data_IF_577209099099
#
_entry.id   IF_577209099099
#
_cell.length_a   1.000
_cell.length_b   1.000
_cell.length_c   1.000
_cell.angle_alpha   90.00
_cell.angle_beta   90.00
_cell.angle_gamma   90.00
#
_symmetry.space_group_name_H-M   'P 1'
#
loop_
_entity.id
_entity.type
_entity.pdbx_description
1 polymer ?
#
# COMPACT_ATOMS: atom_id res chain seq x y z
N UNK A 1 7.62 36.49 -46.26
CA UNK A 1 8.72 36.84 -45.34
C UNK A 1 8.41 35.81 -44.04
N UNK A 2 9.07 34.41 -44.89
CA UNK A 2 8.88 33.12 -44.28
C UNK A 2 10.04 33.65 -42.91
N UNK A 3 9.51 32.50 -41.55
CA UNK A 3 10.09 31.95 -40.56
C UNK A 3 9.67 30.77 -40.31
N UNK A 4 10.27 29.96 -40.48
CA UNK A 4 10.18 28.24 -39.62
C UNK A 4 10.45 28.01 -38.25
N UNK A 5 9.80 28.21 -37.53
CA UNK A 5 10.38 27.92 -35.64
C UNK A 5 10.18 26.31 -36.12
N UNK A 6 11.31 25.87 -35.93
CA UNK A 6 11.47 24.24 -35.36
C UNK A 6 11.05 23.80 -34.29
N UNK A 7 10.30 22.57 -34.80
CA UNK A 7 10.03 21.95 -32.79
C UNK A 7 11.17 21.55 -32.87
N UNK A 8 11.62 21.66 -31.40
CA UNK A 8 12.49 21.05 -30.16
C UNK A 8 11.65 20.16 -29.65
N UNK A 9 11.94 19.13 -29.62
CA UNK A 9 11.03 17.86 -28.92
C UNK A 9 11.83 17.77 -27.49
N UNK A 10 11.34 17.51 -26.69
CA UNK A 10 11.69 17.27 -25.41
C UNK A 10 12.86 16.17 -25.12
N UNK A 11 14.06 16.90 -24.62
CA UNK A 11 14.87 15.84 -24.26
C UNK A 11 14.58 15.10 -23.56
N UNK A 12 14.33 13.97 -23.64
CA UNK A 12 14.48 12.06 -23.24
C UNK A 12 15.51 12.41 -21.93
N UNK A 13 15.22 12.05 -20.41
CA UNK A 13 15.63 12.41 -19.46
C UNK A 13 16.70 10.74 -19.70
N UNK A 14 17.78 10.79 -19.77
CA UNK A 14 18.66 10.14 -19.80
C UNK A 14 18.61 8.92 -18.70
N UNK A 15 18.53 7.72 -19.16
CA UNK A 15 18.45 6.06 -18.52
C UNK A 15 20.09 6.26 -17.19
N UNK A 16 20.64 7.12 -17.72
CA UNK A 16 21.77 6.90 -16.57
C UNK A 16 21.51 7.92 -15.75
N UNK A 17 20.57 8.82 -15.59
CA UNK A 17 20.77 9.48 -14.11
C UNK A 17 20.09 8.75 -13.27
N UNK A 18 18.85 8.20 -14.09
CA UNK A 18 18.06 7.30 -12.85
C UNK A 18 18.95 6.12 -12.41
N UNK A 19 19.99 5.28 -13.34
CA UNK A 19 20.63 4.56 -13.07
C UNK A 19 21.75 5.22 -11.83
N UNK A 20 22.53 6.16 -11.60
CA UNK A 20 23.19 7.01 -11.18
C UNK A 20 22.21 7.05 -9.52
N UNK A 21 21.43 7.57 -9.65
CA UNK A 21 20.57 7.56 -8.12
C UNK A 21 20.05 6.21 -8.14
N UNK A 22 19.76 5.11 -8.84
CA UNK A 22 19.50 3.60 -8.21
C UNK A 22 20.59 3.36 -7.57
N UNK A 23 22.47 3.38 -8.15
CA UNK A 23 23.45 2.80 -7.57
C UNK A 23 23.69 3.93 -6.02
N UNK A 24 23.64 5.01 -6.19
CA UNK A 24 23.62 6.00 -4.59
C UNK A 24 23.10 5.41 -3.79
N UNK A 25 22.12 4.50 -3.78
CA UNK A 25 20.76 4.60 -3.17
C UNK A 25 20.96 2.96 -2.65
N UNK A 26 21.52 1.65 -3.50
CA UNK A 26 22.26 0.71 -3.26
C UNK A 26 23.27 0.44 -2.62
N UNK A 27 23.85 1.60 -2.69
CA UNK A 27 24.96 1.96 -1.77
C UNK A 27 25.00 2.46 -0.36
N UNK A 28 23.38 2.65 0.04
CA UNK A 28 23.05 3.18 1.30
C UNK A 28 23.61 1.65 2.51
N UNK A 29 24.54 2.24 3.58
CA UNK A 29 25.42 0.88 4.30
C UNK A 29 24.41 0.15 4.90
N UNK A 30 23.29 -0.07 4.98
CA UNK A 30 21.90 -1.34 5.39
C UNK A 30 21.99 -2.51 4.20
N UNK A 31 22.27 -2.06 3.14
CA UNK A 31 22.66 -3.41 1.71
C UNK A 31 23.75 -4.68 2.43
N UNK A 32 25.08 -4.02 2.82
CA UNK A 32 26.50 -4.33 3.12
C UNK A 32 26.31 -5.94 4.02
N UNK A 33 24.94 -5.57 5.07
CA UNK A 33 25.18 -6.84 6.24
C UNK A 33 24.05 -7.18 6.27
N UNK A 34 23.55 -7.84 5.22
CA UNK A 34 22.00 -8.99 5.42
C UNK A 34 22.29 -10.65 5.59
N UNK A 35 22.59 -10.69 6.91
CA UNK A 35 22.46 -11.83 7.44
C UNK A 35 21.25 -12.23 7.17
N UNK A 36 21.12 -13.37 6.08
CA UNK A 36 19.83 -14.25 6.22
C UNK A 36 18.73 -14.95 7.55
N UNK A 37 17.94 -14.82 7.36
CA UNK A 37 17.00 -14.74 8.68
C UNK A 37 17.03 -16.64 8.65
N UNK A 38 17.66 -16.94 9.72
CA UNK A 38 18.20 -18.06 9.93
C UNK A 38 16.68 -18.95 10.24
N UNK A 39 15.98 -19.51 9.01
CA UNK A 39 14.91 -20.84 9.26
C UNK A 39 15.19 -21.77 10.57
N UNK A 40 15.93 -22.07 11.04
CA UNK A 40 16.43 -22.73 11.94
C UNK A 40 15.56 -22.88 13.13
N UNK A 41 14.64 -22.12 13.64
CA UNK A 41 13.90 -22.13 15.19
C UNK A 41 12.44 -22.92 14.32
N UNK A 42 12.51 -22.39 12.96
CA UNK A 42 10.64 -22.34 12.30
C UNK A 42 10.74 -24.16 12.03
N UNK A 43 12.30 -24.61 11.34
CA UNK A 43 12.34 -26.03 10.58
C UNK A 43 12.24 -27.14 12.45
N UNK A 44 13.32 -26.58 13.15
CA UNK A 44 12.66 -27.05 14.58
C UNK A 44 11.23 -27.39 14.71
N UNK A 45 10.64 -26.19 15.27
CA UNK A 45 9.56 -26.09 15.41
C UNK A 45 8.69 -27.92 14.66
N UNK A 46 9.05 -27.43 13.42
CA UNK A 46 8.50 -28.70 12.80
C UNK A 46 8.30 -29.97 12.74
N UNK A 47 9.89 -30.18 13.00
CA UNK A 47 10.49 -31.34 13.81
C UNK A 47 9.72 -31.55 14.90
N UNK A 48 9.29 -30.92 15.60
CA UNK A 48 9.00 -31.09 17.00
C UNK A 48 7.31 -31.27 16.85
N UNK A 49 6.86 -31.05 16.10
CA UNK A 49 5.17 -30.81 15.87
C UNK A 49 5.35 -32.26 14.72
N UNK A 50 5.89 -32.89 14.04
CA UNK A 50 6.49 -34.44 13.54
C UNK A 50 6.25 -34.92 14.54
N UNK A 51 7.13 -34.97 15.34
CA UNK A 51 7.36 -36.30 16.81
C UNK A 51 6.30 -36.67 17.74
N UNK A 52 5.31 -35.28 17.80
CA UNK A 52 3.77 -35.22 18.40
C UNK A 52 3.17 -35.90 17.62
N UNK A 53 2.84 -35.63 16.32
CA UNK A 53 2.14 -36.20 15.64
C UNK A 53 2.26 -37.95 15.26
N UNK A 54 3.80 -37.97 15.51
CA UNK A 54 4.24 -39.94 15.81
C UNK A 54 3.64 -40.62 16.88
N UNK A 55 4.00 -39.47 18.21
CA UNK A 55 3.61 -39.92 19.38
C UNK A 55 1.86 -40.36 19.20
N UNK A 56 1.37 -38.93 19.03
CA UNK A 56 -0.65 -39.45 18.77
C UNK A 56 -1.03 -40.73 17.89
N UNK A 57 -0.29 -41.27 16.96
CA UNK A 57 -0.34 -42.56 16.36
C UNK A 57 0.30 -43.66 16.89
N UNK A 58 1.39 -43.55 17.41
CA UNK A 58 1.88 -44.34 18.32
C UNK A 58 1.47 -45.04 19.62
N UNK A 59 0.51 -44.10 20.40
CA UNK A 59 -0.20 -43.93 21.35
C UNK A 59 -0.27 -45.75 21.83
N UNK A 60 -1.50 -45.85 20.27
CA UNK A 60 -2.38 -46.95 20.80
C UNK A 60 -1.54 -48.49 20.82
N UNK A 61 0.09 -48.32 20.24
CA UNK A 61 1.10 -49.63 20.01
C UNK A 61 1.51 -49.85 20.96
N UNK A 62 2.26 -48.41 21.90
CA UNK A 62 2.86 -48.70 22.87
C UNK A 62 2.34 -48.43 24.22
N UNK A 63 1.67 -48.01 24.51
CA UNK A 63 0.67 -48.03 25.79
C UNK A 63 -0.22 -49.18 25.66
N UNK A 64 -0.34 -50.52 24.67
CA UNK A 64 -1.13 -51.40 24.71
C UNK A 64 -1.31 -52.17 26.49
N UNK A 65 -0.45 -52.07 27.47
CA UNK A 65 -0.61 -52.74 28.60
C UNK A 65 -0.82 -51.81 29.90
N UNK A 66 -1.23 -50.64 29.57
CA UNK A 66 -1.73 -49.68 30.39
C UNK A 66 -2.45 -48.68 29.85
N UNK A 67 -3.79 -49.15 29.19
CA UNK A 67 -5.12 -48.34 28.51
C UNK A 67 -5.67 -47.09 29.78
N UNK A 68 -5.32 -47.20 30.97
CA UNK A 68 -5.74 -46.47 31.68
C UNK A 68 -5.05 -44.74 31.79
N UNK A 69 -4.15 -45.03 31.22
CA UNK A 69 -2.79 -43.90 31.40
C UNK A 69 -2.50 -43.27 29.77
N UNK A 70 -3.55 -43.56 29.07
CA UNK A 70 -2.67 -43.01 27.34
C UNK A 70 -4.04 -41.83 27.23
N UNK A 71 -4.68 -41.71 28.38
CA UNK A 71 -5.54 -40.13 28.41
C UNK A 71 -4.54 -39.09 29.12
N UNK A 72 -4.62 -39.15 29.94
CA UNK A 72 -3.74 -38.21 30.80
C UNK A 72 -2.48 -38.15 30.20
N UNK A 73 -1.53 -39.09 29.84
CA UNK A 73 0.06 -39.38 29.17
C UNK A 73 -0.30 -37.96 28.42
N UNK A 74 -1.70 -38.18 27.40
CA UNK A 74 -1.72 -37.29 25.74
C UNK A 74 -2.26 -35.76 26.19
N UNK A 75 -3.06 -35.72 27.69
CA UNK A 75 -3.15 -34.12 28.11
C UNK A 75 -1.83 -33.86 28.48
N UNK A 76 -0.88 -34.31 29.33
CA UNK A 76 0.27 -33.94 29.69
C UNK A 76 1.18 -33.70 28.59
N UNK A 77 1.32 -34.26 27.39
CA UNK A 77 1.80 -34.04 26.52
C UNK A 77 1.06 -32.96 26.04
N UNK A 78 0.19 -32.31 25.52
CA UNK A 78 -0.48 -31.31 25.24
C UNK A 78 0.00 -30.32 25.36
N UNK A 79 -0.09 -30.24 26.71
CA UNK A 79 -0.21 -28.42 27.77
C UNK A 79 1.77 -28.55 27.32
N UNK A 80 2.48 -29.62 27.75
CA UNK A 80 3.74 -29.20 27.12
C UNK A 80 3.98 -29.11 26.15
N UNK A 81 3.38 -29.05 24.98
CA UNK A 81 3.29 -28.50 23.52
C UNK A 81 2.78 -27.23 23.41
N UNK A 82 1.63 -27.02 23.84
CA UNK A 82 1.35 -25.28 23.90
C UNK A 82 2.10 -24.53 24.72
N UNK A 83 2.79 -24.94 25.62
CA UNK A 83 4.01 -23.86 26.44
C UNK A 83 5.23 -23.96 25.44
N UNK A 84 5.51 -24.61 25.10
CA UNK A 84 6.79 -24.92 23.95
C UNK A 84 6.28 -23.74 22.48
N UNK A 85 4.79 -24.50 22.30
CA UNK A 85 4.62 -22.99 21.22
C UNK A 85 4.45 -22.02 21.75
N UNK A 86 4.07 -21.45 22.94
CA UNK A 86 4.11 -19.87 23.50
C UNK A 86 5.51 -20.04 23.44
N UNK A 87 6.52 -20.37 23.66
CA UNK A 87 8.04 -19.84 24.03
C UNK A 87 8.44 -19.73 22.02
N UNK A 88 8.14 -20.97 20.65
CA UNK A 88 8.85 -20.51 20.29
C UNK A 88 7.88 -19.31 19.25
N UNK A 89 6.22 -18.83 19.71
CA UNK A 89 5.84 -17.86 19.56
C UNK A 89 6.47 -16.26 20.06
N UNK A 90 7.20 -16.54 21.15
CA UNK A 90 7.98 -15.39 21.79
C UNK A 90 9.22 -14.70 20.83
N UNK A 91 9.84 -16.11 20.55
CA UNK A 91 11.14 -15.94 19.48
C UNK A 91 10.75 -15.41 18.06
N UNK A 92 9.44 -16.16 17.28
CA UNK A 92 9.20 -15.64 16.25
C UNK A 92 8.52 -14.04 15.73
N UNK A 93 8.00 -14.07 16.70
CA UNK A 93 7.64 -12.04 16.87
C UNK A 93 9.23 -11.43 17.13
N UNK A 94 10.08 -12.07 18.06
CA UNK A 94 11.07 -11.01 18.34
C UNK A 94 12.07 -11.27 16.69
N UNK A 95 11.87 -12.52 15.79
CA UNK A 95 12.27 -12.34 14.37
C UNK A 95 11.51 -11.24 13.36
N UNK A 96 10.82 -11.20 13.66
CA UNK A 96 9.54 -10.55 12.92
C UNK A 96 9.69 -8.83 12.96
N UNK A 97 9.97 -8.72 14.54
CA UNK A 97 10.34 -7.24 14.82
C UNK A 97 11.86 -6.81 14.35
N UNK A 98 12.62 -8.22 14.59
CA UNK A 98 13.88 -7.42 13.18
C UNK A 98 14.06 -7.33 11.88
N UNK A 99 12.85 -8.46 11.17
CA UNK A 99 12.60 -7.64 9.92
C UNK A 99 11.53 -6.67 9.76
N UNK A 100 11.17 -6.03 10.85
CA UNK A 100 10.62 -4.78 10.41
C UNK A 100 11.68 -3.41 10.49
N UNK A 101 12.77 -3.97 11.37
CA UNK A 101 13.33 -2.69 11.30
C UNK A 101 14.57 -2.69 10.52
N UNK A 102 14.47 -3.80 9.02
CA UNK A 102 14.84 -3.60 8.11
C UNK A 102 14.44 -2.90 7.07
N UNK A 103 13.08 -2.50 7.58
CA UNK A 103 12.33 -1.69 6.39
C UNK A 103 11.02 -2.48 5.52
N UNK A 104 11.14 -3.51 6.04
CA UNK A 104 9.99 -4.74 5.06
C UNK A 104 8.96 -4.59 5.73
N UNK A 105 8.29 -3.38 5.61
CA UNK A 105 7.17 -2.94 6.49
C UNK A 105 5.44 -3.92 6.13
N UNK A 106 4.92 -4.12 4.59
CA UNK A 106 4.12 -4.92 4.42
C UNK A 106 4.56 -5.95 4.29
N UNK A 107 5.46 -6.66 4.29
CA UNK A 107 5.96 -8.45 4.57
C UNK A 107 5.93 -8.49 6.02
N UNK A 108 6.16 -7.48 7.10
CA UNK A 108 6.11 -7.70 8.31
C UNK A 108 5.08 -7.26 8.70
N UNK A 109 3.79 -7.13 8.30
CA UNK A 109 2.35 -7.04 8.66
C UNK A 109 1.88 -8.54 8.49
N UNK A 110 2.43 -9.21 7.13
CA UNK A 110 1.46 -10.00 6.49
C UNK A 110 2.25 -11.64 7.78
N UNK A 111 3.35 -11.07 7.69
CA UNK A 111 3.68 -12.12 8.79
C UNK A 111 3.74 -12.28 10.20
N UNK A 112 3.31 -11.09 10.65
CA UNK A 112 2.64 -10.72 12.10
C UNK A 112 1.49 -11.44 12.42
N UNK A 113 0.82 -11.59 11.33
CA UNK A 113 -0.49 -11.89 11.48
C UNK A 113 -0.60 -13.98 11.29
N UNK A 114 0.77 -14.35 10.30
CA UNK A 114 0.72 -15.45 10.30
C UNK A 114 1.80 -16.24 11.42
N UNK A 115 2.40 -15.63 11.70
CA UNK A 115 3.18 -15.89 13.33
C UNK A 115 2.13 -16.59 14.55
N UNK A 116 1.18 -15.28 14.26
CA UNK A 116 -0.21 -15.63 15.63
C UNK A 116 -1.18 -16.99 15.06
N UNK A 117 -0.78 -17.41 14.27
CA UNK A 117 -2.01 -18.71 14.17
C UNK A 117 -1.54 -20.41 15.07
N UNK A 118 -0.45 -20.59 14.69
CA UNK A 118 0.12 -21.67 15.05
C UNK A 118 -0.19 -21.90 16.50
N UNK A 119 -0.28 -21.06 17.22
CA UNK A 119 -0.37 -20.93 19.04
C UNK A 119 -1.94 -20.54 19.28
N UNK A 120 -2.64 -20.16 18.02
CA UNK A 120 -4.34 -19.91 18.60
C UNK A 120 -4.95 -21.16 18.13
N UNK A 121 -4.29 -22.01 17.55
CA UNK A 121 -4.47 -23.14 16.76
C UNK A 121 -4.18 -24.48 17.85
N UNK A 122 -3.16 -24.38 18.35
CA UNK A 122 -2.74 -25.25 19.70
C UNK A 122 -3.93 -24.57 20.97
N UNK A 123 -3.88 -23.81 21.05
CA UNK A 123 -4.93 -23.21 22.15
C UNK A 123 -6.04 -23.45 21.93
N UNK A 124 -6.71 -23.80 20.84
CA UNK A 124 -8.13 -23.79 20.97
C UNK A 124 -8.16 -25.52 20.88
N UNK A 125 -6.57 -26.49 19.97
CA UNK A 125 -6.79 -27.44 20.21
C UNK A 125 -6.94 -28.29 22.34
N UNK A 126 -6.31 -27.75 22.30
CA UNK A 126 -6.18 -28.16 23.82
C UNK A 126 -7.05 -27.71 24.77
N UNK A 127 -7.73 -26.48 24.63
CA UNK A 127 -8.65 -26.17 25.06
C UNK A 127 -10.42 -27.62 24.92
N UNK A 128 -10.19 -27.81 23.54
CA UNK A 128 -11.23 -28.96 22.76
C UNK A 128 -11.01 -30.24 23.48
N UNK A 129 -10.19 -30.02 23.53
CA UNK A 129 -9.61 -31.76 24.48
C UNK A 129 -9.68 -31.98 25.78
N UNK A 130 -9.45 -30.24 26.78
CA UNK A 130 -10.03 -30.46 28.12
C UNK A 130 -11.60 -30.62 28.17
N UNK A 131 -11.90 -29.99 27.34
CA UNK A 131 -13.68 -30.11 27.32
C UNK A 131 -14.47 -31.78 27.03
N UNK A 132 -13.49 -31.70 26.08
CA UNK A 132 -13.99 -33.57 25.98
C UNK A 132 -13.97 -34.40 27.17
N UNK A 133 -12.72 -34.16 27.66
CA UNK A 133 -12.45 -34.53 29.21
C UNK A 133 -13.38 -34.41 30.36
N UNK A 134 -13.74 -33.02 30.32
CA UNK A 134 -15.08 -32.72 30.90
C UNK A 134 -16.25 -33.15 30.69
N UNK A 135 -16.55 -33.28 29.73
CA UNK A 135 -17.70 -33.95 29.05
C UNK A 135 -18.30 -35.59 29.10
N UNK A 136 -17.06 -36.10 29.89
CA UNK A 136 -16.86 -37.67 29.79
C UNK A 136 -18.21 -38.66 30.19
N UNK A 137 -19.55 -38.05 31.05
CA UNK A 137 -20.35 -38.84 30.97
C UNK A 137 -21.60 -39.06 29.59
N UNK A 138 -21.43 -38.34 28.62
CA UNK A 138 -22.24 -38.35 28.08
C UNK A 138 -22.11 -38.83 26.27
N UNK A 139 -20.28 -38.88 26.12
CA UNK A 139 -20.32 -39.81 24.78
C UNK A 139 -20.36 -41.01 24.96
N UNK A 140 -21.13 -41.17 24.59
CA UNK A 140 -21.47 -43.16 24.13
C UNK A 140 -21.02 -43.49 22.48
N UNK A 141 -20.13 -42.92 21.82
CA UNK A 141 -20.50 -43.38 20.62
C UNK A 141 -18.97 -43.49 19.94
N UNK A 142 -17.43 -42.97 20.53
CA UNK A 142 -16.16 -43.21 20.38
C UNK A 142 -15.71 -43.36 21.44
N UNK A 143 -14.51 -44.17 21.63
CA UNK A 143 -13.42 -44.53 22.90
C UNK A 143 -12.74 -42.91 22.73
N UNK A 144 -12.96 -42.45 24.41
CA UNK A 144 -12.77 -40.98 24.59
C UNK A 144 -11.25 -40.88 24.36
N UNK A 145 -10.22 -41.90 24.15
CA UNK A 145 -8.72 -41.79 23.61
C UNK A 145 -8.52 -42.02 22.29
N UNK A 146 -9.67 -42.08 21.44
CA UNK A 146 -9.92 -42.43 19.40
C UNK A 146 -9.92 -40.49 19.64
N UNK A 147 -11.43 -40.27 19.75
CA UNK A 147 -11.04 -38.78 19.68
C UNK A 147 -9.94 -37.53 20.88
N UNK A 148 -9.71 -38.08 21.14
CA UNK A 148 -8.57 -37.12 21.77
C UNK A 148 -7.20 -37.00 20.79
N UNK A 149 -7.10 -38.18 19.87
CA UNK A 149 -6.01 -38.53 18.69
C UNK A 149 -6.59 -37.79 17.67
N UNK A 150 -7.64 -37.78 17.32
CA UNK A 150 -8.11 -37.42 16.17
C UNK A 150 -7.96 -35.56 16.15
N UNK A 151 -8.03 -35.27 17.52
CA UNK A 151 -7.99 -33.87 17.62
C UNK A 151 -6.28 -33.28 17.77
N UNK A 152 -5.76 -33.94 18.35
CA UNK A 152 -4.17 -34.00 17.91
C UNK A 152 -3.79 -34.34 16.66
N UNK A 153 -3.91 -35.25 16.13
CA UNK A 153 -3.39 -35.16 14.39
C UNK A 153 -4.20 -33.82 13.56
N UNK A 154 -5.38 -33.74 13.92
CA UNK A 154 -5.76 -32.22 13.35
C UNK A 154 -5.56 -31.27 13.38
N UNK A 155 -4.66 -30.66 14.96
CA UNK A 155 -4.26 -29.97 15.07
C UNK A 155 -2.28 -30.13 14.72
N UNK A 156 -2.28 -30.84 14.75
CA UNK A 156 -0.43 -31.32 14.08
C UNK A 156 -0.94 -30.75 12.85
N UNK A 157 -1.70 -31.10 12.02
CA UNK A 157 -1.45 -31.39 10.70
C UNK A 157 -1.86 -29.59 10.04
N UNK A 158 -2.56 -29.31 10.92
CA UNK A 158 -3.36 -27.67 10.81
C UNK A 158 -2.11 -26.74 11.40
N UNK A 159 -1.56 -26.75 12.34
CA UNK A 159 -0.25 -25.92 13.31
C UNK A 159 0.92 -26.16 11.93
N UNK A 160 1.48 -27.58 11.43
CA UNK A 160 2.58 -27.72 10.56
C UNK A 160 2.17 -26.87 9.15
N UNK A 161 0.85 -27.24 8.68
CA UNK A 161 0.70 -26.59 7.24
C UNK A 161 0.79 -25.18 7.68
N UNK A 162 0.49 -24.19 8.75
CA UNK A 162 0.76 -22.87 8.58
C UNK A 162 2.52 -22.71 8.86
N UNK A 163 2.95 -23.81 9.72
CA UNK A 163 4.02 -23.21 9.72
C UNK A 163 5.17 -23.53 8.29
N UNK A 164 4.55 -24.54 7.19
CA UNK A 164 5.01 -24.81 6.55
C UNK A 164 5.04 -23.44 4.92
N UNK A 165 3.71 -22.83 5.33
CA UNK A 165 3.45 -21.45 4.81
C UNK A 165 4.66 -20.34 4.94
N UNK A 166 4.80 -20.49 6.51
CA UNK A 166 5.57 -19.72 7.11
C UNK A 166 7.50 -19.83 6.47
N UNK A 167 7.58 -21.13 6.32
CA UNK A 167 8.96 -21.41 5.80
C UNK A 167 8.80 -20.64 4.39
N UNK A 168 7.58 -20.93 3.53
CA UNK A 168 8.04 -20.79 2.06
C UNK A 168 7.76 -19.34 1.95
N UNK A 169 6.74 -18.49 2.73
CA UNK A 169 7.05 -17.18 3.24
C UNK A 169 8.31 -16.38 3.12
N UNK A 170 9.27 -16.89 3.92
CA UNK A 170 10.67 -16.66 4.59
C UNK A 170 11.41 -17.19 3.36
N UNK A 171 11.57 -18.46 2.76
CA UNK A 171 12.22 -18.82 1.52
C UNK A 171 11.88 -18.00 0.18
N UNK A 172 10.27 -17.57 0.20
CA UNK A 172 9.95 -16.60 -0.93
C UNK A 172 11.16 -14.74 -0.90
N UNK A 173 10.98 -14.64 0.71
CA UNK A 173 11.42 -13.43 0.94
C UNK A 173 13.18 -13.46 1.16
N UNK A 174 13.75 -14.88 1.20
CA UNK A 174 15.29 -14.99 0.42
C UNK A 174 15.63 -15.12 -0.61
N UNK A 175 14.97 -15.98 -1.70
CA UNK A 175 15.20 -16.15 -2.75
C UNK A 175 14.97 -14.92 -3.45
N UNK A 176 13.50 -14.19 -3.66
CA UNK A 176 13.33 -12.70 -3.81
C UNK A 176 14.55 -11.61 -3.28
N UNK A 177 15.71 -11.15 -3.55
CA UNK A 177 16.34 -10.19 -3.64
C UNK A 177 15.64 -9.14 -3.97
N UNK A 178 14.69 -8.83 -3.99
CA UNK A 178 14.04 -7.47 -3.96
C UNK A 178 13.79 -6.48 -2.91
N UNK A 179 14.22 -5.37 -3.32
CA UNK A 179 14.35 -4.07 -2.67
C UNK A 179 13.29 -3.96 -1.58
N UNK A 180 13.71 -2.97 -0.45
CA UNK A 180 12.24 -3.08 0.45
C UNK A 180 11.70 -2.21 -0.30
N UNK A 181 10.21 -2.74 0.52
CA UNK A 181 8.69 -2.45 -0.33
C UNK A 181 8.50 -0.49 0.26
N UNK A 182 9.33 -0.45 1.05
CA UNK A 182 9.62 1.35 1.43
C UNK A 182 9.81 1.87 0.50
N UNK A 183 10.79 1.44 -0.22
CA UNK A 183 11.59 2.27 -1.75
C UNK A 183 10.32 1.92 -2.18
N UNK A 184 9.87 0.84 -2.76
CA UNK A 184 8.64 0.98 -4.13
C UNK A 184 7.52 2.30 -3.86
N UNK A 185 7.41 2.29 -2.49
CA UNK A 185 6.18 3.29 -1.99
C UNK A 185 6.80 4.57 -2.00
N UNK A 186 8.16 5.05 -2.07
CA UNK A 186 9.08 6.25 -1.82
C UNK A 186 8.97 6.91 -3.68
N UNK A 187 9.02 5.44 -4.48
CA UNK A 187 8.85 5.30 -6.28
C UNK A 187 7.78 5.70 -6.52
N UNK A 188 6.39 5.65 -5.56
CA UNK A 188 5.38 5.66 -6.40
C UNK A 188 4.65 7.57 -5.90
N UNK A 189 5.03 8.30 -5.09
CA UNK A 189 4.70 9.32 -5.33
C UNK A 189 5.65 10.20 -6.42
N UNK A 190 6.22 9.83 -6.49
CA UNK A 190 7.26 10.22 -7.68
C UNK A 190 7.02 10.01 -9.43
N UNK A 191 6.29 9.38 -9.24
CA UNK A 191 5.12 8.58 -10.57
C UNK A 191 4.60 9.35 -10.80
N UNK A 192 4.17 10.27 -11.93
CA UNK A 192 3.24 10.81 -12.41
C UNK A 192 1.72 10.73 -12.27
N UNK A 193 1.15 11.71 -11.77
CA UNK A 193 -0.12 11.30 -11.35
C UNK A 193 -1.54 10.99 -12.15
N UNK A 194 -2.12 9.44 -11.90
CA UNK A 194 -2.88 8.69 -12.09
C UNK A 194 -4.52 9.14 -11.82
N UNK A 195 -5.05 10.01 -12.21
CA UNK A 195 -6.41 9.74 -11.95
C UNK A 195 -6.84 10.22 -10.51
N UNK A 196 -7.14 11.70 -10.00
CA UNK A 196 -7.90 12.20 -8.90
C UNK A 196 -9.13 11.13 -8.17
N UNK A 197 -9.94 9.98 -8.66
CA UNK A 197 -11.02 9.83 -8.31
C UNK A 197 -11.58 8.38 -7.28
N UNK A 198 -9.84 8.02 -6.97
CA UNK A 198 -9.97 6.82 -6.14
C UNK A 198 -9.48 7.50 -4.50
N UNK A 199 -9.44 8.92 -4.36
CA UNK A 199 -8.30 9.13 -3.15
C UNK A 199 -9.29 9.27 -1.57
N UNK A 200 -10.45 9.10 -1.47
CA UNK A 200 -11.47 9.15 -0.35
C UNK A 200 -11.57 8.17 0.13
N UNK A 201 -11.04 7.32 -0.02
CA UNK A 201 -11.27 5.63 0.51
C UNK A 201 -9.72 4.71 0.71
N UNK A 202 -9.03 6.08 1.02
CA UNK A 202 -6.99 5.14 0.70
C UNK A 202 -6.55 6.17 1.83
N UNK A 203 -7.24 7.43 2.26
CA UNK A 203 -6.05 8.15 2.79
C UNK A 203 -5.90 7.42 4.45
N UNK A 204 -6.52 7.12 4.92
CA UNK A 204 -6.12 6.32 5.84
C UNK A 204 -5.13 4.92 6.48
N UNK A 205 -5.20 4.55 5.14
CA UNK A 205 -3.35 3.94 4.93
C UNK A 205 -2.70 3.93 4.65
N UNK A 206 -2.91 5.70 3.69
CA UNK A 206 -1.42 6.19 3.61
C UNK A 206 -0.93 6.84 4.70
N UNK A 207 -2.19 7.80 5.79
CA UNK A 207 -1.36 8.09 6.91
C UNK A 207 -0.72 7.41 7.55
N UNK A 208 -1.57 5.99 7.78
CA UNK A 208 -0.52 5.08 8.63
C UNK A 208 0.47 4.63 7.38
N UNK A 209 1.08 4.29 6.63
CA UNK A 209 1.95 4.25 5.89
C UNK A 209 3.32 5.44 6.29
N UNK A 210 2.90 6.41 6.34
CA UNK A 210 3.69 7.67 6.44
C UNK A 210 4.06 7.89 7.62
N UNK A 211 3.22 7.48 8.73
CA UNK A 211 3.65 7.59 10.26
C UNK A 211 4.92 6.77 10.34
N UNK A 212 4.70 5.32 9.84
CA UNK A 212 5.41 4.06 10.11
C UNK A 212 6.81 4.04 9.55
N UNK A 213 6.81 5.14 8.05
CA UNK A 213 8.30 6.18 7.67
C UNK A 213 8.73 6.67 8.26
N UNK A 214 8.11 7.41 9.26
CA UNK A 214 8.74 8.73 9.58
C UNK A 214 9.10 7.89 11.51
N UNK A 215 8.32 7.06 11.67
CA UNK A 215 8.71 5.93 12.72
C UNK A 215 9.67 5.71 12.47
N UNK A 216 10.30 4.91 11.29
CA UNK A 216 11.42 4.10 10.56
C UNK A 216 12.81 5.08 10.47
N UNK A 217 12.55 6.20 9.67
CA UNK A 217 13.02 6.96 9.69
C UNK A 217 13.90 7.97 11.38
N UNK A 218 13.03 8.03 12.25
CA UNK A 218 13.41 7.94 13.50
C UNK A 218 14.21 7.27 13.85
N UNK A 219 13.65 5.72 14.03
CA UNK A 219 14.42 5.02 14.54
C UNK A 219 15.64 4.50 13.83
N UNK A 220 16.01 4.97 12.19
CA UNK A 220 17.69 4.77 11.79
C UNK A 220 18.46 5.76 12.68
N UNK A 221 17.65 6.85 12.13
CA UNK A 221 18.43 8.45 13.00
C UNK A 221 18.99 7.63 14.55
N UNK A 222 18.21 7.10 15.57
CA UNK A 222 18.08 6.86 16.67
C UNK A 222 19.52 6.07 16.48
N UNK A 223 19.51 4.26 16.13
CA UNK A 223 20.46 3.80 15.91
C UNK A 223 21.54 4.74 15.23
N UNK A 224 21.91 4.94 13.79
CA UNK A 224 22.82 5.59 13.53
C UNK A 224 23.74 6.29 14.58
N UNK A 225 22.89 7.36 15.27
CA UNK A 225 23.48 8.05 16.50
C UNK A 225 23.62 7.54 17.85
N UNK A 226 23.22 5.83 18.06
CA UNK A 226 24.52 5.02 19.17
C UNK A 226 25.20 4.31 18.44
N UNK A 227 25.20 4.03 17.50
CA UNK A 227 26.73 3.53 16.45
C UNK A 227 27.92 4.74 16.57
N UNK A 228 27.43 5.56 15.89
CA UNK A 228 28.24 7.18 16.29
C UNK A 228 28.87 7.24 17.39
N UNK A 229 27.87 7.46 18.33
CA UNK A 229 28.46 7.87 20.10
C UNK A 229 29.72 6.33 20.21
N UNK A 230 28.98 4.76 19.81
CA UNK A 230 30.13 3.65 20.23
C UNK A 230 30.97 3.78 19.67
N UNK A 231 31.23 4.06 17.84
CA UNK A 231 32.83 4.25 17.34
C UNK A 231 33.23 5.43 17.98
N UNK A 232 32.45 6.56 18.33
CA UNK A 232 33.55 7.67 19.72
C UNK A 232 33.92 6.78 20.57
N UNK A 233 33.25 6.70 21.11
CA UNK A 233 33.71 5.76 22.51
C UNK A 233 34.67 4.31 21.89
N UNK A 234 34.74 3.76 21.28
CA UNK A 234 35.78 2.95 20.61
C UNK A 234 37.23 3.71 20.27
N UNK A 235 37.08 4.86 19.93
CA UNK A 235 37.81 5.87 19.10
C UNK A 235 38.74 6.70 20.37
N UNK A 236 37.95 6.96 21.30
CA UNK A 236 38.67 7.22 22.50
C UNK A 236 39.30 6.25 23.40
N UNK A 237 39.05 5.16 23.25
CA UNK A 237 39.83 3.97 24.10
C UNK A 237 40.76 3.79 23.28
N UNK A 238 41.08 3.74 21.89
CA UNK A 238 42.04 3.44 21.57
C UNK A 238 43.17 4.58 21.80
N UNK A 239 42.25 5.98 21.61
CA UNK A 239 43.50 7.14 21.97
C UNK A 239 44.22 7.07 23.76
N UNK A 240 42.82 6.73 24.21
CA UNK A 240 43.56 6.65 25.65
C UNK A 240 44.43 5.43 25.71
N UNK A 241 44.49 4.75 24.68
CA UNK A 241 45.39 3.54 24.95
C UNK A 241 47.50 3.79 24.05
N UNK A 242 47.47 4.45 23.29
CA UNK A 242 48.42 4.77 22.75
C UNK A 242 49.79 5.16 24.11
N UNK A 243 50.52 4.51 23.73
CA UNK A 243 52.14 4.57 24.07
C UNK A 243 52.29 3.83 22.51
N UNK A 244 53.50 5.35 22.23
CA UNK A 244 54.26 5.05 21.00
C UNK A 244 54.01 5.70 19.43
N UNK A 245 53.73 6.54 18.73
CA UNK A 245 54.68 7.11 18.24
C UNK A 245 55.33 6.70 16.60
N UNK A 246 54.45 6.24 16.45
CA UNK A 246 54.43 5.13 14.85
C UNK A 246 53.75 5.15 13.77
N UNK A 247 51.91 5.30 14.49
CA UNK A 247 50.64 5.29 13.66
C UNK A 247 50.09 6.59 13.57
N UNK A 248 50.63 7.42 14.49
CA UNK A 248 50.09 8.99 14.14
C UNK A 248 50.37 9.64 12.80
N UNK A 249 51.15 9.78 12.28
CA UNK A 249 51.52 9.95 11.03
C UNK A 249 50.50 9.77 9.93
N UNK A 250 50.14 8.16 10.02
CA UNK A 250 49.56 7.65 8.68
C UNK A 250 48.04 8.21 9.70
N UNK A 251 47.79 7.77 10.36
CA UNK A 251 46.49 8.58 10.67
C UNK A 251 46.08 9.79 10.88
N UNK A 252 46.53 10.83 10.60
CA UNK A 252 46.72 12.20 10.50
C UNK A 252 46.35 12.57 9.32
N UNK A 253 47.07 11.53 8.11
CA UNK A 253 46.92 11.57 6.63
C UNK A 253 45.95 11.15 6.51
N UNK A 254 45.41 9.71 7.10
CA UNK A 254 44.01 9.27 6.98
C UNK A 254 42.33 10.56 7.51
N UNK A 255 42.84 10.71 8.59
CA UNK A 255 41.90 12.02 8.95
C UNK A 255 41.80 13.09 8.33
N UNK A 256 42.91 13.66 7.77
CA UNK A 256 43.11 15.00 6.56
C UNK A 256 42.10 14.23 5.45
N UNK A 257 42.32 13.16 4.98
CA UNK A 257 41.48 12.29 3.58
C UNK A 257 39.93 12.74 4.11
N UNK A 258 39.17 12.23 5.40
CA UNK A 258 38.20 12.47 5.35
C UNK A 258 37.71 13.24 5.83
N UNK A 259 38.40 14.62 6.31
CA UNK A 259 37.98 15.90 6.60
C UNK A 259 37.37 16.56 5.29
N UNK A 260 38.51 16.18 4.58
CA UNK A 260 38.77 16.37 2.67
C UNK A 260 37.55 16.22 2.15
N UNK A 261 36.91 14.53 2.21
CA UNK A 261 35.76 14.24 2.09
C UNK A 261 34.67 14.79 2.18
N UNK A 262 34.62 15.04 3.68
CA UNK A 262 33.18 15.70 4.33
C UNK A 262 33.18 16.97 3.95
N UNK A 263 34.22 17.79 3.59
CA UNK A 263 34.11 19.22 2.52
C UNK A 263 33.71 19.33 1.52
N UNK A 264 33.84 18.02 0.80
CA UNK A 264 33.70 17.80 -0.66
C UNK A 264 32.11 17.15 -0.74
N UNK A 265 31.62 16.23 0.34
CA UNK A 265 30.21 16.19 0.77
C UNK A 265 28.98 17.33 1.01
N UNK A 266 29.81 17.90 1.72
CA UNK A 266 29.37 19.02 2.41
C UNK A 266 29.24 20.49 0.96
N UNK A 267 30.05 20.82 0.40
CA UNK A 267 29.87 21.34 -1.04
C UNK A 267 28.54 20.99 -1.95
N UNK A 268 28.70 19.05 -1.87
CA UNK A 268 27.59 18.79 -2.55
C UNK A 268 26.35 18.92 -2.14
N UNK A 269 26.28 18.63 -1.04
CA UNK A 269 24.80 18.77 -0.48
C UNK A 269 23.98 20.34 -0.57
N UNK A 270 24.88 21.55 -0.19
CA UNK A 270 24.97 22.55 -0.77
C UNK A 270 24.71 22.95 -2.15
N UNK A 271 24.92 22.09 -2.94
CA UNK A 271 24.40 22.57 -4.62
C UNK A 271 23.34 21.74 -4.05
N UNK A 272 22.69 20.50 -3.63
CA UNK A 272 21.69 19.80 -3.74
C UNK A 272 20.31 20.66 -3.60
N UNK A 273 20.55 21.14 -2.43
CA UNK A 273 20.01 21.93 -1.45
C UNK A 273 19.50 23.49 -2.22
N UNK A 274 20.65 23.92 -3.61
CA UNK A 274 20.21 25.09 -4.21
C UNK A 274 19.59 24.54 -5.48
N UNK A 275 19.60 23.55 -6.01
CA UNK A 275 18.60 22.95 -7.00
C UNK A 275 17.44 22.50 -6.19
N UNK A 276 17.03 22.23 -5.25
CA UNK A 276 16.34 22.01 -4.74
C UNK A 276 15.17 23.23 -4.57
N UNK A 277 15.56 24.64 -4.11
CA UNK A 277 15.37 25.63 -4.13
C UNK A 277 14.74 26.25 -5.71
N UNK A 278 15.50 25.90 -6.44
CA UNK A 278 15.46 26.35 -7.65
C UNK A 278 13.84 25.48 -8.64
N UNK A 279 13.82 23.92 -7.96
CA UNK A 279 13.03 23.43 -8.37
C UNK A 279 12.08 24.05 -7.68
N UNK A 280 11.48 23.75 -6.46
CA UNK A 280 10.45 24.70 -5.76
C UNK A 280 9.82 26.25 -5.90
N UNK A 281 10.90 27.03 -6.84
CA UNK A 281 10.74 28.44 -7.21
C UNK A 281 10.12 27.99 -8.58
N UNK A 282 10.69 27.25 -9.63
CA UNK A 282 9.73 26.66 -10.68
C UNK A 282 8.64 26.07 -10.63
N UNK A 283 8.14 25.31 -9.15
CA UNK A 283 7.08 24.34 -8.97
C UNK A 283 6.17 26.12 -8.62
N UNK A 284 6.43 26.47 -7.95
CA UNK A 284 5.43 28.50 -7.57
C UNK A 284 5.30 28.49 -8.78
N UNK A 285 6.06 29.19 -10.02
CA UNK A 285 5.72 30.05 -10.80
C UNK A 285 4.90 29.08 -12.11
N UNK A 286 4.94 27.76 -12.01
CA UNK A 286 3.43 26.69 -12.98
C UNK A 286 2.51 27.00 -12.09
N UNK A 287 2.67 27.05 -10.55
CA UNK A 287 1.41 27.21 -10.17
C UNK A 287 0.79 28.19 -10.30
N UNK A 288 1.42 29.25 -10.43
CA UNK A 288 1.06 30.81 -10.69
C UNK A 288 0.10 30.99 -12.34
N UNK A 289 0.81 30.30 -12.90
CA UNK A 289 0.80 30.10 -14.86
C UNK A 289 -1.01 29.35 -14.89
N UNK A 290 -1.10 28.22 -13.89
CA UNK A 290 -2.52 27.34 -13.61
C UNK A 290 -2.97 27.92 -13.15
N UNK A 291 -2.82 29.24 -11.99
CA UNK A 291 -4.22 30.01 -11.51
C UNK A 291 -4.42 30.70 -12.48
N UNK A 292 -3.32 31.68 -13.43
CA UNK A 292 -4.00 32.36 -14.10
C UNK A 292 -4.75 31.75 -15.30
N UNK A 293 -4.45 30.79 -15.73
CA UNK A 293 -5.33 29.79 -17.01
C UNK A 293 -6.38 29.48 -16.48
N UNK A 294 -6.73 28.84 -15.36
CA UNK A 294 -8.56 28.72 -13.97
C UNK A 294 -8.88 30.18 -14.68
N UNK A 295 -8.69 30.86 -14.45
CA UNK A 295 -9.23 32.23 -13.73
C UNK A 295 -9.61 32.77 -15.39
N UNK A 296 -8.95 33.10 -16.17
CA UNK A 296 -9.28 32.96 -17.85
C UNK A 296 -10.60 31.69 -18.50
N UNK A 297 -9.71 30.56 -17.88
CA UNK A 297 -10.99 29.72 -18.76
C UNK A 297 -12.69 30.29 -18.03
N UNK A 298 -12.75 30.43 -16.60
CA UNK A 298 -13.60 30.77 -15.85
C UNK A 298 -14.34 31.60 -16.55
N UNK A 299 -14.04 32.89 -16.65
CA UNK A 299 -14.36 34.13 -17.47
C UNK A 299 -14.81 33.42 -18.71
N UNK A 300 -13.82 32.94 -19.61
CA UNK A 300 -14.70 32.50 -20.68
C UNK A 300 -15.99 31.44 -20.64
N UNK A 301 -16.24 30.40 -19.48
CA UNK A 301 -17.22 29.77 -19.31
C UNK A 301 -18.20 30.62 -19.14
N UNK A 302 -18.12 31.30 -18.06
CA UNK A 302 -19.23 32.87 -17.57
C UNK A 302 -19.93 33.50 -19.28
N UNK A 303 -18.60 33.80 -20.04
CA UNK A 303 -19.14 34.33 -21.21
C UNK A 303 -19.66 33.69 -21.98
N UNK A 304 -19.28 32.47 -21.98
CA UNK A 304 -20.49 31.36 -23.04
C UNK A 304 -21.92 31.19 -21.97
N UNK A 305 -21.86 31.07 -20.72
CA UNK A 305 -23.65 31.11 -19.97
C UNK A 305 -24.39 32.34 -20.46
N UNK A 306 -23.45 33.57 -20.78
CA UNK A 306 -24.25 34.93 -20.64
C UNK A 306 -24.81 34.60 -22.45
N UNK A 307 -23.97 34.00 -23.43
CA UNK A 307 -24.26 33.97 -24.66
C UNK A 307 -25.19 33.11 -24.98
N UNK A 308 -25.16 31.90 -24.48
CA UNK A 308 -26.29 30.66 -24.19
C UNK A 308 -27.97 31.41 -23.80
N UNK A 309 -27.73 32.67 -22.79
CA UNK A 309 -28.60 33.28 -22.32
C UNK A 309 -29.54 34.13 -23.06
N UNK A 310 -28.21 34.88 -23.75
CA UNK A 310 -29.07 35.55 -24.69
C UNK A 310 -29.36 34.92 -25.56
N UNK A 311 -28.83 33.49 -26.32
CA UNK A 311 -29.68 32.60 -27.60
C UNK A 311 -31.03 32.80 -27.10
N UNK A 312 -31.21 31.79 -25.74
CA UNK A 312 -32.23 31.81 -25.33
C UNK A 312 -33.65 32.88 -25.12
N UNK A 313 -32.57 34.52 -25.37
CA UNK A 313 -33.85 35.32 -24.99
C UNK A 313 -34.60 35.37 -26.84
N UNK A 314 -33.39 35.19 -27.84
CA UNK A 314 -33.67 35.62 -28.75
C UNK A 314 -34.77 34.43 -29.16
N UNK A 315 -33.68 32.88 -28.88
CA UNK A 315 -35.03 32.37 -29.40
C UNK A 315 -36.77 32.11 -28.85
N UNK A 316 -36.81 32.81 -27.67
CA UNK A 316 -38.13 32.74 -27.10
C UNK A 316 -38.86 34.14 -28.20
N UNK A 317 -38.27 35.20 -28.27
CA UNK A 317 -38.97 36.36 -29.17
C UNK A 317 -38.94 36.29 -30.50
N UNK A 318 -38.38 35.06 -31.33
CA UNK A 318 -38.46 34.53 -32.23
C UNK A 318 -39.78 33.43 -32.55
N UNK A 319 -39.83 32.76 -31.39
CA UNK A 319 -41.36 31.77 -31.11
C UNK A 319 -42.37 32.50 -30.94
N UNK A 320 -41.84 33.76 -30.97
CA UNK A 320 -43.56 34.95 -30.36
C UNK A 320 -43.64 35.47 -31.41
N UNK A 321 -42.88 35.60 -32.01
CA UNK A 321 -43.06 36.28 -33.79
C UNK A 321 -43.70 35.21 -34.52
N UNK A 322 -43.44 34.17 -34.59
CA UNK A 322 -43.98 32.66 -35.12
C UNK A 322 -45.06 32.79 -34.98
N UNK A 323 -45.73 32.71 -33.66
CA UNK A 323 -47.03 32.52 -32.99
C UNK A 323 -47.83 33.48 -33.64
N UNK A 324 -47.45 34.86 -33.51
CA UNK A 324 -47.61 35.65 -34.11
C UNK A 324 -48.41 36.35 -35.30
N UNK A 325 -46.85 35.60 -36.13
CA UNK A 325 -47.46 35.33 -37.66
C UNK A 325 -48.63 34.43 -37.91
N UNK A 326 -48.78 33.01 -36.73
CA UNK A 326 -49.70 31.98 -37.50
C UNK A 326 -50.79 32.74 -36.99
N UNK A 327 -50.98 32.95 -35.93
CA UNK A 327 -52.26 34.21 -35.60
C UNK A 327 -52.74 35.18 -36.88
N UNK A 328 -52.04 35.82 -37.46
CA UNK A 328 -52.45 36.79 -39.02
C UNK A 328 -52.43 35.84 -39.62
N UNK A 329 -51.93 34.85 -40.00
CA UNK A 329 -52.30 33.21 -41.20
C UNK A 329 -53.73 33.13 -40.83
N UNK A 330 -54.21 32.56 -39.80
CA UNK A 330 -55.56 32.44 -39.52
C UNK A 330 -56.60 33.14 -39.92
N UNK A 331 -56.10 34.40 -39.31
CA UNK A 331 -57.01 35.80 -39.28
C UNK A 331 -57.01 35.88 -40.63
N UNK A 332 -56.31 36.07 -41.81
CA UNK A 332 -56.37 36.27 -43.11
C UNK A 332 -56.95 35.10 -43.65
N UNK A 333 -56.80 33.80 -43.46
CA UNK A 333 -57.52 32.81 -43.95
C UNK A 333 -59.08 32.55 -43.65
N UNK A 334 -59.55 33.16 -42.27
CA UNK A 334 -60.86 33.37 -41.95
C UNK A 334 -61.45 34.65 -42.63
N UNK A 335 -60.91 35.55 -42.96
CA UNK A 335 -61.26 36.89 -43.82
C UNK A 335 -61.85 36.12 -45.22
N UNK A 336 -61.03 35.29 -46.14
CA UNK A 336 -60.99 34.94 -47.00
C UNK A 336 -62.35 34.00 -47.13
N UNK A 337 -62.33 33.04 -46.21
CA UNK A 337 -63.75 32.39 -45.77
C UNK A 337 -64.93 32.79 -45.73
N UNK A 338 -65.02 33.93 -44.99
CA UNK A 338 -65.98 34.91 -44.65
C UNK A 338 -66.27 35.73 -46.14
N UNK A 339 -65.82 36.28 -46.96
CA UNK A 339 -65.65 36.66 -48.37
C UNK A 339 -66.35 35.63 -49.29
N UNK A 340 -65.09 34.74 -49.46
CA UNK A 340 -66.25 33.43 -50.09
C UNK A 340 -67.64 32.92 -49.94
N UNK A 341 -68.06 32.47 -48.66
CA UNK A 341 -69.90 32.49 -48.20
C UNK A 341 -70.35 33.58 -49.09
N UNK A 342 -69.68 35.30 -48.38
CA UNK A 342 -70.78 36.22 -48.81
C UNK A 342 -70.86 36.15 -50.27
N UNK A 343 -69.53 35.99 -51.19
CA UNK A 343 -69.70 35.97 -52.34
C UNK A 343 -70.89 34.89 -53.28
N UNK A 344 -70.91 33.42 -52.61
CA UNK A 344 -71.02 32.69 -52.47
C UNK A 344 -73.46 32.72 -52.37
N UNK A 345 -73.09 33.80 -51.20
CA UNK A 345 -74.74 34.03 -51.01
C UNK A 345 -75.05 35.30 -51.86
N UNK A 346 -74.31 36.42 -52.55
CA UNK A 346 -74.37 36.79 -53.47
C UNK A 346 -74.53 36.12 -55.35
N UNK A 347 -74.18 34.89 -55.42
CA UNK A 347 -74.40 34.58 -56.42
C UNK A 347 -75.93 33.75 -56.03
N UNK A 348 -76.38 33.30 -55.01
CA UNK A 348 -77.60 32.65 -54.92
C UNK A 348 -78.71 33.77 -55.17
N UNK A 349 -78.40 34.51 -54.56
CA UNK A 349 -79.92 35.84 -54.56
C UNK A 349 -79.77 36.06 -55.97
N UNK A 350 -78.63 36.33 -57.08
CA UNK A 350 -78.85 36.97 -58.18
C UNK A 350 -79.37 35.52 -59.17
N UNK A 351 -79.15 34.20 -58.96
CA UNK A 351 -79.58 33.43 -59.41
C UNK A 351 -81.56 33.04 -58.98
N UNK A 352 -81.94 33.58 -57.77
CA UNK A 352 -82.98 33.87 -57.73
C UNK A 352 -83.80 35.18 -58.35
N UNK A 353 -83.02 36.04 -58.47
CA UNK A 353 -83.56 36.98 -59.37
C UNK A 353 -83.81 37.09 -60.96
N UNK A 354 -83.36 36.13 -61.34
CA UNK A 354 -83.16 35.26 -62.84
C UNK A 354 -84.27 34.33 -63.02
N UNK A 355 -84.21 33.62 -61.84
CA UNK A 355 -85.22 32.59 -61.61
C UNK A 355 -86.56 33.10 -61.30
N UNK A 356 -87.24 33.58 -62.20
CA UNK A 356 -88.47 34.08 -62.22
C UNK A 356 -89.46 32.75 -62.18
#
# INVERSE_FOLDING_TARGET
MATTDRYASPAATSAEDNALFLDILHEAPLFAHRKAARVFGSVFYCILLARYATLAIGAHWIFRPVQGLISPVLCSCDVLLLLLTGIFQQYLVYQVQKIRLQGYYSFSQKLKFIVRIPFSITAYGTAAMLLVIVWKPYTGFLSISAILRIIMIVEAVSSGCFMSLYIGYIHQYNSLNSHPDVLKSLYSPLQPSSSLEGLRYHDGRLSDQQMALLQYQRENLHFLSEEILRLQECLSKYERTDDRSTPQVDLAHLLAARDQELRTLSAEMNQVQSELRLARSLIADRDSEIQHVRMTNNQYVEENERLRAILGEWSTRAAKLERALEVERMSTLELQRKLSTVRSQSYTSEATEHGA
#
